data_IF_065238201188
#
_entry.id   IF_065238201188
#
_cell.length_a   1.000
_cell.length_b   1.000
_cell.length_c   1.000
_cell.angle_alpha   90.00
_cell.angle_beta   90.00
_cell.angle_gamma   90.00
#
_symmetry.space_group_name_H-M   'P 1'
#
loop_
_entity.id
_entity.type
_entity.pdbx_description
1 polymer ?
#
# COMPACT_ATOMS: atom_id res chain seq x y z
N UNK A 1 -7.96 -20.64 -30.11
CA UNK A 1 -7.20 -19.56 -29.76
C UNK A 1 -6.94 -19.41 -28.62
N UNK A 2 -5.30 -19.38 -28.28
CA UNK A 2 -4.50 -19.31 -27.12
C UNK A 2 -4.65 -17.95 -26.49
N UNK A 3 -4.96 -17.53 -24.65
CA UNK A 3 -5.71 -16.86 -24.37
C UNK A 3 -4.13 -16.51 -23.67
N UNK A 4 -2.94 -16.63 -24.38
CA UNK A 4 -1.68 -16.23 -24.06
C UNK A 4 -0.93 -15.41 -25.36
N UNK A 5 -1.52 -15.09 -26.38
CA UNK A 5 -0.54 -15.05 -27.73
C UNK A 5 -0.84 -13.14 -27.51
N UNK A 6 0.52 -12.64 -26.83
CA UNK A 6 0.62 -11.50 -26.59
C UNK A 6 1.28 -11.00 -25.24
N UNK A 7 0.85 -11.52 -24.23
CA UNK A 7 1.58 -11.36 -22.93
C UNK A 7 2.39 -11.77 -22.49
N UNK A 8 3.66 -11.08 -22.61
CA UNK A 8 5.29 -11.71 -22.67
C UNK A 8 5.37 -11.95 -21.49
N UNK A 9 4.90 -11.93 -20.29
CA UNK A 9 4.97 -12.65 -18.95
C UNK A 9 3.69 -12.87 -18.16
N UNK A 10 3.08 -13.96 -17.65
CA UNK A 10 1.98 -14.74 -17.12
C UNK A 10 2.77 -14.11 -15.81
N UNK A 11 1.67 -13.80 -14.81
CA UNK A 11 1.69 -13.37 -13.19
C UNK A 11 0.27 -13.91 -12.21
N UNK A 12 0.67 -14.01 -11.23
CA UNK A 12 -0.64 -14.57 -10.62
C UNK A 12 -1.08 -13.66 -9.53
N UNK A 13 -2.38 -13.30 -9.77
CA UNK A 13 -2.83 -12.29 -9.05
C UNK A 13 -3.92 -12.50 -8.17
N UNK A 14 -4.17 -12.51 -6.96
CA UNK A 14 -5.14 -12.92 -6.01
C UNK A 14 -5.72 -11.28 -5.66
N UNK A 15 -7.28 -11.01 -6.42
CA UNK A 15 -7.75 -9.76 -6.25
C UNK A 15 -9.48 -10.68 -6.00
N UNK A 16 -10.10 -9.81 -4.53
CA UNK A 16 -11.56 -9.73 -4.42
C UNK A 16 -12.24 -8.84 -5.50
N UNK A 17 -13.12 -10.40 -5.94
CA UNK A 17 -14.00 -9.53 -6.93
C UNK A 17 -15.70 -9.99 -6.23
N UNK A 18 -16.45 -8.54 -5.61
CA UNK A 18 -17.51 -9.36 -4.97
C UNK A 18 -18.35 -9.76 -5.91
N UNK A 19 -18.89 -10.72 -6.43
CA UNK A 19 -19.66 -11.62 -7.38
C UNK A 19 -20.72 -11.27 -7.66
N UNK A 20 -21.74 -9.94 -6.71
CA UNK A 20 -22.82 -9.50 -6.92
C UNK A 20 -23.49 -8.62 -8.04
N UNK A 21 -21.99 -7.55 -8.81
CA UNK A 21 -22.00 -6.91 -9.71
C UNK A 21 -22.68 -7.81 -11.29
N UNK A 22 -23.71 -7.33 -11.69
CA UNK A 22 -24.32 -8.07 -13.23
C UNK A 22 -23.25 -7.54 -14.19
N UNK A 23 -21.75 -6.54 -14.31
CA UNK A 23 -21.38 -6.16 -14.72
C UNK A 23 -20.12 -7.34 -15.84
N UNK A 24 -19.20 -6.55 -16.44
CA UNK A 24 -18.28 -7.30 -16.78
C UNK A 24 -17.11 -7.34 -16.21
N UNK A 25 -16.88 -8.22 -15.38
CA UNK A 25 -15.89 -8.44 -14.10
C UNK A 25 -14.28 -7.99 -14.62
N UNK A 26 -14.17 -7.57 -16.20
CA UNK A 26 -12.92 -7.16 -16.38
C UNK A 26 -12.38 -6.23 -15.69
N UNK A 27 -11.62 -6.16 -15.03
CA UNK A 27 -10.75 -5.17 -14.08
C UNK A 27 -9.79 -4.08 -14.93
N UNK A 28 -10.12 -3.09 -14.47
CA UNK A 28 -8.99 -1.89 -15.41
C UNK A 28 -7.54 -1.88 -14.67
N UNK A 29 -6.64 -2.16 -15.24
CA UNK A 29 -5.04 -1.15 -14.41
C UNK A 29 -4.76 -0.23 -14.60
N UNK A 30 -4.69 0.71 -13.73
CA UNK A 30 -4.30 2.09 -13.70
C UNK A 30 -3.37 2.25 -13.16
N UNK A 31 -2.11 3.58 -13.95
CA UNK A 31 -1.42 3.77 -13.27
C UNK A 31 -1.73 4.64 -12.63
N UNK A 32 -1.44 5.26 -11.48
CA UNK A 32 -1.55 6.38 -10.70
C UNK A 32 -0.44 7.45 -9.81
N UNK A 33 -0.29 8.07 -9.00
CA UNK A 33 0.52 7.90 -7.81
C UNK A 33 0.43 7.87 -6.50
N UNK A 34 1.63 7.32 -5.79
CA UNK A 34 1.62 6.82 -4.61
C UNK A 34 1.51 7.72 -3.68
N UNK A 35 0.33 7.88 -2.45
CA UNK A 35 0.11 9.18 -2.07
C UNK A 35 0.94 10.06 -1.09
N UNK A 36 1.90 8.86 -1.20
CA UNK A 36 3.07 9.30 0.22
C UNK A 36 4.42 10.32 -0.99
N UNK A 37 4.84 9.34 -1.74
CA UNK A 37 5.91 9.72 -2.15
C UNK A 37 5.81 10.05 -3.88
N UNK A 38 4.77 10.24 -4.05
CA UNK A 38 4.25 10.75 -5.51
C UNK A 38 4.69 9.50 -6.83
N UNK A 39 5.19 8.76 -6.53
CA UNK A 39 6.12 7.78 -7.70
C UNK A 39 4.85 6.93 -8.08
N UNK A 40 5.26 6.58 -9.43
CA UNK A 40 4.27 5.82 -10.48
C UNK A 40 3.75 4.71 -9.70
N UNK A 41 2.61 4.09 -9.47
CA UNK A 41 1.99 2.72 -8.77
C UNK A 41 0.87 2.27 -9.18
N UNK A 42 0.37 1.16 -9.17
CA UNK A 42 -0.07 0.60 -10.22
C UNK A 42 -1.45 0.21 -9.29
N UNK A 43 -2.57 0.37 -9.83
CA UNK A 43 -3.84 0.07 -8.99
C UNK A 43 -4.95 -0.78 -9.49
N UNK A 44 -5.87 -1.19 -9.44
CA UNK A 44 -7.06 -1.96 -10.20
C UNK A 44 -8.24 -1.80 -9.85
N UNK A 45 -8.88 -1.16 -10.58
CA UNK A 45 -10.06 -0.93 -10.88
C UNK A 45 -11.20 -1.91 -11.50
N UNK A 46 -12.03 -2.55 -10.09
CA UNK A 46 -12.87 -3.42 -10.71
C UNK A 46 -14.45 -2.89 -10.12
N UNK A 47 -15.41 -3.15 -10.37
CA UNK A 47 -16.58 -2.81 -10.32
C UNK A 47 -17.02 -2.11 -9.54
N UNK A 48 -15.99 -0.41 -10.10
CA UNK A 48 -16.29 0.74 -9.16
C UNK A 48 -15.20 0.46 -7.75
N UNK A 49 -14.68 -0.13 -7.46
CA UNK A 49 -13.48 -0.37 -6.14
C UNK A 49 -12.20 0.16 -7.00
N UNK A 50 -12.12 0.54 -5.95
CA UNK A 50 -10.27 1.16 -6.01
C UNK A 50 -9.50 -0.41 -5.25
N UNK A 51 -8.31 -1.06 -5.83
CA UNK A 51 -7.54 -1.82 -4.73
C UNK A 51 -6.25 -1.59 -5.27
N UNK A 52 -5.14 -1.52 -4.45
CA UNK A 52 -3.76 -1.10 -4.57
C UNK A 52 -3.32 -2.59 -4.90
N UNK A 53 -2.48 -2.74 -5.61
CA UNK A 53 -1.67 -4.00 -5.69
C UNK A 53 -0.24 -3.75 -4.94
N UNK A 54 -0.41 -4.99 -4.01
CA UNK A 54 0.89 -5.25 -3.50
C UNK A 54 1.85 -6.80 -4.61
N UNK A 55 2.89 -6.66 -3.94
CA UNK A 55 3.50 -7.86 -4.75
C UNK A 55 4.47 -8.31 -3.46
N UNK A 56 4.47 -9.55 -3.60
CA UNK A 56 5.32 -10.34 -2.40
C UNK A 56 5.83 -11.56 -3.10
N UNK A 57 7.19 -11.94 -3.27
CA UNK A 57 8.05 -12.63 -3.97
C UNK A 57 9.14 -13.44 -2.61
N UNK A 58 8.94 -14.75 -2.61
CA UNK A 58 10.04 -15.55 -1.63
C UNK A 58 11.02 -15.90 -2.42
N UNK A 59 11.89 -15.91 -1.80
CA UNK A 59 13.23 -16.80 -2.47
C UNK A 59 13.52 -17.90 -3.07
N UNK A 60 13.65 -18.11 -4.25
CA UNK A 60 13.49 -19.63 -5.07
C UNK A 60 12.38 -20.03 -5.07
N UNK A 61 11.50 -19.18 -5.50
CA UNK A 61 10.26 -19.96 -5.72
C UNK A 61 9.88 -19.85 -7.04
N UNK A 62 8.69 -20.93 -7.55
CA UNK A 62 8.28 -20.99 -8.63
C UNK A 62 6.82 -21.21 -8.98
N UNK A 63 5.67 -21.16 -9.94
CA UNK A 63 4.48 -21.16 -9.63
C UNK A 63 4.34 -22.12 -10.75
N UNK A 64 3.81 -23.58 -10.66
CA UNK A 64 3.45 -24.73 -11.86
C UNK A 64 1.53 -24.67 -12.24
N UNK A 65 1.66 -23.97 -13.55
CA UNK A 65 0.55 -23.58 -13.86
C UNK A 65 -0.30 -24.20 -15.38
N UNK A 66 -0.77 -25.45 -14.89
CA UNK A 66 -0.94 -26.36 -15.57
C UNK A 66 -0.04 -26.78 -16.09
N UNK A 67 0.18 -26.64 -17.53
CA UNK A 67 1.33 -27.18 -18.36
C UNK A 67 2.50 -26.28 -18.18
N UNK A 68 2.42 -25.68 -17.67
CA UNK A 68 3.60 -24.37 -17.92
C UNK A 68 4.01 -23.80 -16.51
N UNK A 69 5.40 -23.33 -15.95
CA UNK A 69 5.93 -23.49 -15.54
C UNK A 69 6.66 -21.68 -15.14
N UNK A 70 5.92 -20.69 -13.98
CA UNK A 70 6.08 -18.96 -14.06
C UNK A 70 7.25 -19.56 -12.92
N UNK A 71 8.77 -18.94 -13.80
CA UNK A 71 9.86 -19.28 -12.82
C UNK A 71 9.71 -17.74 -11.67
N UNK A 72 9.54 -16.97 -11.92
CA UNK A 72 9.33 -15.57 -11.14
C UNK A 72 8.82 -15.89 -9.67
N UNK A 73 7.70 -16.71 -9.37
CA UNK A 73 7.21 -17.53 -8.50
C UNK A 73 6.35 -16.08 -7.82
N UNK A 74 6.46 -14.70 -8.01
CA UNK A 74 5.82 -13.68 -7.55
C UNK A 74 4.50 -13.73 -7.35
N UNK A 75 3.87 -13.23 -6.41
CA UNK A 75 2.30 -13.21 -6.03
C UNK A 75 1.96 -11.80 -6.41
N UNK A 76 0.97 -11.18 -6.98
CA UNK A 76 0.33 -10.05 -6.72
C UNK A 76 -0.82 -10.58 -6.11
N UNK A 77 -1.57 -9.50 -4.81
CA UNK A 77 -2.25 -9.52 -4.37
C UNK A 77 -3.15 -8.10 -4.64
N UNK A 78 -4.40 -8.00 -4.60
CA UNK A 78 -5.25 -6.83 -4.90
C UNK A 78 -6.12 -6.81 -3.46
N UNK A 79 -5.79 -5.30 -2.93
CA UNK A 79 -6.33 -5.41 -1.68
C UNK A 79 -7.33 -4.18 -1.93
N UNK A 80 -8.62 -4.14 -1.09
CA UNK A 80 -9.24 -2.64 -1.02
C UNK A 80 -8.44 -1.61 -0.41
N UNK A 81 -8.33 -0.23 -1.51
CA UNK A 81 -7.94 0.82 -0.60
C UNK A 81 -9.03 2.43 -0.31
N UNK A 82 -8.86 2.84 0.62
CA UNK A 82 -9.99 3.96 0.84
C UNK A 82 -9.16 4.64 -0.26
N UNK A 83 -10.27 5.19 -1.59
CA UNK A 83 -9.67 6.34 -2.67
C UNK A 83 -9.34 7.45 -1.89
N UNK A 84 -9.37 8.17 -0.80
CA UNK A 84 -9.39 9.30 -0.21
C UNK A 84 -7.76 9.20 0.16
N UNK A 85 -6.98 8.11 0.69
CA UNK A 85 -5.72 8.29 0.56
C UNK A 85 -4.61 9.15 -0.78
N UNK A 86 -5.86 8.41 -1.66
CA UNK A 86 -5.02 8.12 -3.19
C UNK A 86 -5.14 9.94 -3.80
N UNK A 87 -6.30 9.80 -3.70
CA UNK A 87 -6.92 11.10 -4.11
C UNK A 87 -6.42 12.82 -3.13
N UNK A 88 -6.38 12.72 -1.92
CA UNK A 88 -6.10 13.65 -1.36
C UNK A 88 -4.78 14.60 -1.35
N UNK A 89 -3.62 14.24 -1.90
CA UNK A 89 -2.72 14.91 -2.48
C UNK A 89 -3.17 15.81 -3.92
N UNK A 90 -3.87 15.10 -4.57
CA UNK A 90 -4.57 16.01 -5.66
C UNK A 90 -5.51 17.03 -5.38
N UNK A 91 -6.18 16.72 -4.18
CA UNK A 91 -7.25 18.04 -3.72
C UNK A 91 -6.26 18.95 -3.02
N UNK A 92 -5.20 18.49 -2.38
CA UNK A 92 -4.81 19.41 -1.38
C UNK A 92 -3.48 20.67 -2.39
N UNK A 93 -3.51 20.05 -3.61
CA UNK A 93 -2.43 20.58 -4.64
C UNK A 93 -3.58 21.68 -5.15
N UNK A 94 -4.72 21.30 -5.80
CA UNK A 94 -5.60 21.86 -6.49
C UNK A 94 -6.43 23.22 -5.81
N UNK A 95 -6.60 22.97 -4.58
CA UNK A 95 -6.93 24.31 -3.89
C UNK A 95 -6.48 25.14 -3.83
N UNK A 96 -4.68 24.90 -4.41
CA UNK A 96 -3.88 26.43 -4.26
C UNK A 96 -3.47 27.33 -2.82
N UNK A 97 -3.91 26.46 -1.99
CA UNK A 97 -3.51 27.37 -0.59
C UNK A 97 -2.59 27.77 -0.31
N UNK A 98 -2.12 28.93 -0.04
CA UNK A 98 -1.45 30.24 0.20
C UNK A 98 -1.47 31.07 1.66
N UNK A 99 -0.44 30.62 2.54
CA UNK A 99 -0.27 31.11 3.71
C UNK A 99 -2.18 30.94 4.39
N UNK A 100 -2.42 31.83 5.01
CA UNK A 100 -3.71 31.17 6.11
C UNK A 100 -5.00 31.23 5.11
N UNK A 101 -4.87 31.53 3.55
CA UNK A 101 -6.03 31.75 2.63
C UNK A 101 -6.56 29.85 2.53
N UNK A 102 -7.68 29.24 2.71
CA UNK A 102 -8.33 28.15 2.73
C UNK A 102 -7.87 27.71 1.61
N UNK A 103 -7.92 28.54 0.02
CA UNK A 103 -8.15 28.40 -1.45
C UNK A 103 -9.27 28.17 -1.73
N UNK A 104 -8.81 28.04 -3.37
CA UNK A 104 -9.76 27.80 -4.14
C UNK A 104 -11.12 26.74 -4.26
N UNK A 105 -12.13 27.29 -4.67
CA UNK A 105 -13.13 26.33 -5.01
C UNK A 105 -12.58 25.88 -6.81
N UNK A 106 -12.49 24.51 -7.37
CA UNK A 106 -12.28 24.30 -8.39
C UNK A 106 -13.54 23.19 -8.91
N UNK A 107 -13.64 22.51 -9.92
CA UNK A 107 -14.54 21.37 -10.36
C UNK A 107 -14.16 20.41 -10.22
N UNK A 108 -15.07 19.49 -10.26
CA UNK A 108 -14.27 17.97 -9.91
C UNK A 108 -13.33 17.81 -11.71
N UNK A 109 -13.55 17.45 -12.47
CA UNK A 109 -13.25 17.20 -13.77
C UNK A 109 -11.73 17.94 -13.70
N UNK A 110 -11.70 19.51 -13.01
CA UNK A 110 -10.19 20.12 -13.05
C UNK A 110 -9.51 19.79 -12.25
N UNK A 111 -9.60 18.99 -11.21
CA UNK A 111 -8.98 18.50 -10.17
C UNK A 111 -8.55 17.38 -10.46
N UNK A 112 -8.96 16.22 -10.92
CA UNK A 112 -8.66 15.00 -11.49
C UNK A 112 -8.08 14.79 -12.54
N UNK A 113 -8.01 15.99 -13.55
CA UNK A 113 -6.77 15.98 -14.68
C UNK A 113 -5.47 16.22 -14.54
N UNK A 114 -5.08 15.17 -14.63
CA UNK A 114 -3.40 15.18 -14.42
C UNK A 114 -2.51 14.91 -15.82
N UNK A 115 -1.91 15.28 -16.68
CA UNK A 115 -1.23 15.33 -17.24
C UNK A 115 -1.03 13.70 -17.80
N UNK A 116 -0.09 13.11 -16.64
CA UNK A 116 0.97 12.34 -16.88
C UNK A 116 0.36 11.45 -16.36
N UNK A 117 -0.83 10.96 -15.68
CA UNK A 117 -1.61 10.50 -15.38
C UNK A 117 -3.18 10.39 -15.45
N UNK A 118 -3.32 9.98 -16.43
CA UNK A 118 -4.55 9.70 -17.51
C UNK A 118 -5.87 8.95 -16.34
N UNK A 119 -5.20 7.81 -15.95
CA UNK A 119 -5.54 7.08 -14.86
C UNK A 119 -6.81 7.67 -14.19
N UNK A 120 -6.53 9.07 -13.09
CA UNK A 120 -7.59 9.73 -12.25
C UNK A 120 -8.92 9.93 -12.93
N UNK A 121 -9.18 10.24 -14.23
CA UNK A 121 -10.27 10.48 -15.29
C UNK A 121 -11.30 9.26 -14.64
N UNK A 122 -10.84 8.00 -15.00
CA UNK A 122 -10.87 6.59 -14.55
C UNK A 122 -11.76 7.23 -12.98
N UNK A 123 -11.72 7.82 -12.10
CA UNK A 123 -12.24 7.72 -10.97
C UNK A 123 -12.80 8.84 -10.42
N UNK A 124 -13.67 9.71 -11.29
CA UNK A 124 -14.25 10.73 -11.64
C UNK A 124 -15.45 10.36 -10.62
N UNK A 125 -16.23 8.93 -10.43
CA UNK A 125 -17.62 8.80 -9.57
C UNK A 125 -16.77 8.74 -7.99
N UNK A 126 -16.14 8.06 -8.18
CA UNK A 126 -15.18 7.56 -6.60
C UNK A 126 -14.69 8.92 -6.14
N UNK A 127 -14.24 9.52 -7.08
CA UNK A 127 -13.68 10.68 -6.58
C UNK A 127 -14.30 11.92 -6.07
N UNK A 128 -15.65 12.13 -6.45
CA UNK A 128 -16.83 13.31 -6.22
C UNK A 128 -17.51 12.18 -4.58
N UNK A 129 -17.94 11.00 -4.31
CA UNK A 129 -17.79 10.29 -3.26
C UNK A 129 -16.80 10.96 -2.57
N UNK A 130 -15.74 10.91 -2.13
CA UNK A 130 -14.46 11.02 -1.75
C UNK A 130 -14.34 12.71 -1.32
N UNK A 131 -14.59 13.44 -1.85
CA UNK A 131 -14.53 14.91 -2.29
C UNK A 131 -16.09 15.33 -0.96
N UNK A 132 -16.47 14.61 -1.34
CA UNK A 132 -18.01 15.17 0.05
C UNK A 132 -17.82 14.68 1.15
N UNK A 133 -16.63 13.55 1.41
CA UNK A 133 -15.88 13.55 2.95
C UNK A 133 -15.16 14.46 3.39
N UNK A 134 -14.18 14.76 2.66
CA UNK A 134 -13.02 15.72 2.64
C UNK A 134 -12.83 17.33 2.61
N UNK A 135 -14.16 17.87 1.71
CA UNK A 135 -13.63 19.10 0.92
C UNK A 135 -15.17 19.80 1.31
N UNK A 136 -15.37 20.81 1.08
CA UNK A 136 -16.34 21.75 1.13
C UNK A 136 -16.51 21.87 -0.13
N UNK A 137 -17.94 22.20 -0.84
CA UNK A 137 -18.56 21.50 -2.27
C UNK A 137 -19.61 22.88 -1.87
N UNK A 138 -19.35 23.85 -2.70
CA UNK A 138 -20.51 25.05 -3.67
C UNK A 138 -21.47 24.76 -4.95
N UNK A 139 -22.57 24.78 -4.66
CA UNK A 139 -23.20 24.28 -6.13
C UNK A 139 -23.88 25.51 -7.07
N UNK A 140 -23.49 26.01 -8.20
CA UNK A 140 -24.26 27.35 -8.93
C UNK A 140 -24.87 26.38 -9.95
N UNK A 141 -26.12 26.75 -10.06
CA UNK A 141 -26.97 25.91 -11.12
C UNK A 141 -26.52 24.38 -11.18
N UNK A 142 -25.87 23.65 -12.26
CA UNK A 142 -26.11 22.53 -11.95
C UNK A 142 -24.15 21.74 -12.36
N UNK A 143 -23.30 22.43 -11.47
CA UNK A 143 -21.90 22.62 -11.66
C UNK A 143 -22.00 22.64 -9.95
N UNK A 144 -20.83 21.52 -9.23
CA UNK A 144 -20.22 21.35 -8.20
C UNK A 144 -19.17 21.85 -8.28
N UNK A 145 -18.58 22.54 -6.84
CA UNK A 145 -17.40 23.51 -7.28
C UNK A 145 -16.69 22.64 -5.71
N UNK A 146 -15.47 22.42 -5.65
CA UNK A 146 -14.84 21.50 -4.42
C UNK A 146 -13.87 22.06 -3.95
N UNK A 147 -13.46 22.66 -2.55
CA UNK A 147 -12.42 23.06 -1.21
C UNK A 147 -12.04 22.02 -0.76
N UNK A 148 -10.92 21.62 -0.55
CA UNK A 148 -10.66 20.91 0.38
C UNK A 148 -10.44 21.76 1.94
N UNK A 149 -11.24 20.61 2.71
CA UNK A 149 -10.93 21.31 4.37
C UNK A 149 -10.49 20.11 5.05
N UNK A 150 -9.87 21.33 5.95
CA UNK A 150 -8.64 20.64 6.82
C UNK A 150 -9.17 20.20 7.77
N UNK A 151 -10.39 20.51 8.36
CA UNK A 151 -10.73 20.47 9.66
C UNK A 151 -11.56 19.04 9.28
N UNK A 152 -12.08 19.01 7.82
CA UNK A 152 -12.86 17.52 7.47
C UNK A 152 -11.96 16.05 7.23
N UNK A 153 -10.80 16.83 6.43
CA UNK A 153 -9.56 15.61 6.71
C UNK A 153 -9.12 15.19 8.21
N UNK A 154 -8.75 16.14 8.86
CA UNK A 154 -8.64 15.44 10.13
C UNK A 154 -9.63 14.63 11.04
N UNK A 155 -10.97 15.03 10.78
CA UNK A 155 -12.08 14.16 11.41
C UNK A 155 -12.14 12.75 10.80
N UNK A 156 -11.62 12.69 9.39
CA UNK A 156 -11.67 11.48 8.62
C UNK A 156 -10.39 11.33 8.69
N UNK A 157 -9.33 11.43 9.28
CA UNK A 157 -8.42 10.88 9.82
C UNK A 157 -8.50 10.04 10.89
N UNK A 158 -8.95 10.74 11.80
CA UNK A 158 -9.09 10.52 13.38
C UNK A 158 -9.93 9.37 13.49
N UNK A 159 -11.24 8.94 12.67
CA UNK A 159 -11.83 8.27 12.44
C UNK A 159 -10.77 6.83 11.25
N UNK A 160 -10.33 7.28 10.48
CA UNK A 160 -9.67 5.63 10.33
C UNK A 160 -8.10 5.47 11.47
N UNK A 161 -7.84 6.15 12.35
CA UNK A 161 -7.08 5.90 13.51
C UNK A 161 -7.88 4.88 14.24
N UNK A 162 -8.91 5.45 14.87
CA UNK A 162 -10.26 4.41 15.59
C UNK A 162 -10.41 3.01 14.50
N UNK A 163 -10.86 2.96 13.53
CA UNK A 163 -11.11 1.79 12.74
C UNK A 163 -10.28 0.92 12.69
N UNK A 164 -8.42 1.67 12.41
CA UNK A 164 -7.48 0.25 12.42
C UNK A 164 -7.06 0.15 13.46
N UNK A 165 -7.46 0.86 14.92
CA UNK A 165 -7.36 0.26 16.14
C UNK A 165 -8.05 -0.56 16.45
N UNK A 166 -9.54 -0.64 16.58
CA UNK A 166 -10.13 -1.76 16.55
C UNK A 166 -9.95 -3.20 15.79
N UNK A 167 -9.71 -2.64 14.42
CA UNK A 167 -9.55 -4.06 13.65
C UNK A 167 -8.27 -4.82 14.27
N UNK A 168 -6.68 -3.91 14.38
CA UNK A 168 -5.70 -4.78 14.82
C UNK A 168 -6.16 -5.43 16.01
N UNK A 169 -6.56 -5.14 16.61
CA UNK A 169 -6.96 -5.54 18.24
C UNK A 169 -7.96 -7.46 18.06
N UNK A 170 -8.75 -7.47 16.80
CA UNK A 170 -9.27 -8.15 16.45
C UNK A 170 -8.24 -9.52 15.57
N UNK A 171 -7.18 -8.94 15.12
CA UNK A 171 -6.77 -9.07 13.71
C UNK A 171 -5.68 -10.45 14.56
N UNK A 172 -4.93 -10.17 15.86
CA UNK A 172 -3.92 -10.88 15.84
C UNK A 172 -4.00 -10.94 17.34
N UNK A 173 -3.97 -11.52 17.83
CA UNK A 173 -3.72 -11.96 19.37
C UNK A 173 -2.58 -10.99 20.35
N UNK A 174 -1.66 -11.56 19.51
CA UNK A 174 -0.70 -10.29 19.74
C UNK A 174 -0.65 -8.80 20.19
N UNK A 175 -1.52 -8.52 19.15
CA UNK A 175 -1.73 -7.10 19.64
C UNK A 175 -2.91 -6.73 20.78
N UNK A 176 -3.65 -7.96 21.41
CA UNK A 176 -4.53 -7.80 22.39
C UNK A 176 -3.91 -7.21 23.91
N UNK A 177 -2.44 -8.29 23.59
CA UNK A 177 -1.12 -8.10 24.76
C UNK A 177 -0.67 -6.51 24.93
N UNK A 178 -0.53 -5.77 24.03
CA UNK A 178 0.36 -4.72 23.62
C UNK A 178 -0.71 -3.68 24.48
N UNK A 179 0.44 -2.39 24.91
CA UNK A 179 -0.44 -1.39 25.58
C UNK A 179 -0.90 -0.30 24.43
N UNK A 180 -1.84 0.50 24.78
CA UNK A 180 -2.71 1.03 24.16
C UNK A 180 -1.70 2.15 23.05
N UNK A 181 -0.62 2.66 23.87
CA UNK A 181 0.47 3.91 23.43
C UNK A 181 1.12 2.84 22.02
N UNK A 182 1.56 1.64 22.28
CA UNK A 182 2.03 0.83 21.39
C UNK A 182 0.94 0.42 20.01
N UNK A 183 0.24 0.49 20.09
CA UNK A 183 -1.30 0.30 19.51
C UNK A 183 -0.89 1.53 18.32
N UNK A 184 -1.31 2.69 19.39
CA UNK A 184 -1.54 3.79 18.52
C UNK A 184 -0.49 4.39 17.94
N UNK A 185 0.45 3.67 18.45
CA UNK A 185 2.10 3.93 17.32
C UNK A 185 1.91 3.04 15.83
N UNK A 186 1.82 1.81 15.84
CA UNK A 186 2.01 0.86 14.90
C UNK A 186 0.87 1.87 14.20
N UNK A 187 -0.85 2.10 14.43
CA UNK A 187 -1.42 2.66 13.53
C UNK A 187 -1.08 3.94 12.87
N UNK A 188 -0.32 4.49 13.35
CA UNK A 188 0.38 6.07 12.92
C UNK A 188 1.42 6.11 11.97
N UNK A 189 2.47 4.73 12.18
CA UNK A 189 2.75 3.86 11.42
C UNK A 189 2.37 3.68 10.12
N UNK A 190 1.26 2.46 10.32
CA UNK A 190 0.66 1.89 8.99
C UNK A 190 -0.25 3.23 8.20
N UNK A 191 -0.92 4.45 9.13
CA UNK A 191 -1.33 5.31 7.98
C UNK A 191 -0.41 5.99 7.36
N UNK A 192 0.41 6.36 8.25
CA UNK A 192 1.84 6.96 7.41
C UNK A 192 2.62 6.75 6.32
N UNK A 193 2.24 5.43 5.79
CA UNK A 193 2.69 4.82 4.40
C UNK A 193 2.08 5.68 3.74
N UNK A 194 0.08 6.23 3.67
CA UNK A 194 -0.73 6.66 2.98
C UNK A 194 -0.62 8.08 2.94
N UNK A 195 0.15 8.46 4.01
CA UNK A 195 -0.02 10.06 4.00
C UNK A 195 1.36 10.75 3.84
N UNK A 196 1.45 11.87 2.75
CA UNK A 196 2.34 13.18 2.53
C UNK A 196 3.09 13.27 3.87
N UNK A 197 4.29 13.47 4.50
CA UNK A 197 4.76 13.91 5.32
C UNK A 197 4.28 15.45 6.11
N UNK A 198 4.20 16.33 4.94
CA UNK A 198 3.65 17.10 5.22
C UNK A 198 2.29 17.62 4.17
N UNK A 199 1.46 18.48 4.54
CA UNK A 199 0.89 18.70 6.07
C UNK A 199 0.32 17.17 7.01
N UNK A 200 -0.16 16.28 6.35
CA UNK A 200 -0.85 15.71 6.83
C UNK A 200 -0.20 14.64 7.98
N UNK A 201 0.62 13.90 8.01
CA UNK A 201 1.12 12.83 8.56
C UNK A 201 1.52 13.90 9.91
N UNK A 202 2.43 15.26 9.82
CA UNK A 202 2.57 16.26 10.77
C UNK A 202 0.95 16.63 11.74
N UNK A 203 0.13 16.63 11.08
CA UNK A 203 -1.22 17.33 11.32
C UNK A 203 -1.51 16.20 12.34
N UNK A 204 -1.44 14.54 12.18
CA UNK A 204 -1.82 13.28 12.51
C UNK A 204 -1.30 13.42 13.63
N UNK A 205 -0.02 13.43 13.89
CA UNK A 205 1.16 12.98 14.73
C UNK A 205 0.65 14.37 15.79
N UNK A 206 0.52 15.40 15.51
CA UNK A 206 0.18 16.63 16.51
C UNK A 206 -1.14 16.42 17.41
N UNK A 207 -1.96 15.91 16.56
CA UNK A 207 -3.58 15.82 16.83
C UNK A 207 -3.73 14.19 18.05
N UNK A 208 -2.93 13.53 17.62
CA UNK A 208 -3.07 12.47 18.61
C UNK A 208 -2.19 12.69 19.79
N UNK A 209 -1.14 13.15 19.33
CA UNK A 209 0.29 13.50 21.30
C UNK A 209 -1.17 14.39 21.95
N UNK A 210 -1.80 15.37 21.61
CA UNK A 210 -2.62 16.48 22.17
C UNK A 210 -3.80 15.27 22.85
N UNK A 211 -4.61 14.25 22.10
CA UNK A 211 -5.36 13.48 22.84
C UNK A 211 -4.61 12.24 23.40
N UNK A 212 -3.41 11.90 23.71
CA UNK A 212 -2.52 11.14 24.73
C UNK A 212 -2.31 11.99 25.88
N UNK A 213 -1.92 13.24 25.14
CA UNK A 213 -1.54 14.07 26.95
C UNK A 213 -3.52 14.15 27.62
N UNK A 214 -4.12 14.20 27.11
CA UNK A 214 -5.09 14.66 27.21
C UNK A 214 -5.90 13.45 28.14
N UNK A 215 -6.11 12.50 27.39
CA UNK A 215 -6.14 11.30 27.64
C UNK A 215 -5.12 10.80 29.45
N UNK A 216 -4.23 11.30 29.77
CA UNK A 216 -3.38 10.86 30.48
C UNK A 216 -3.83 11.78 31.83
N UNK A 217 -4.55 13.01 31.75
CA UNK A 217 -4.79 14.32 32.18
C UNK A 217 -6.36 13.87 32.78
N UNK A 218 -6.92 12.75 32.59
CA UNK A 218 -7.82 12.28 33.32
C UNK A 218 -7.52 11.29 34.46
N UNK A 219 -6.39 10.51 34.53
CA UNK A 219 -6.13 9.40 35.39
C UNK A 219 -5.73 9.53 36.29
N UNK A 220 -4.82 10.73 36.45
CA UNK A 220 -4.03 10.73 37.56
C UNK A 220 -4.72 11.91 38.63
N UNK A 221 -5.21 10.76 39.86
CA UNK A 221 -5.70 11.21 40.83
C UNK A 221 -5.19 10.14 41.70
N UNK A 222 -4.40 9.26 41.99
CA UNK A 222 -3.15 9.08 43.05
C UNK A 222 -2.80 8.11 43.07
N UNK A 223 -1.15 8.46 43.40
CA UNK A 223 -0.16 7.84 44.78
C UNK A 223 -0.13 6.26 44.41
N UNK A 224 0.85 5.51 43.93
CA UNK A 224 2.07 5.97 44.55
C UNK A 224 3.34 5.32 43.87
N UNK A 225 4.68 5.64 44.28
CA UNK A 225 6.02 5.29 43.59
C UNK A 225 6.28 3.69 43.55
N UNK A 226 7.28 3.33 42.84
CA UNK A 226 8.53 2.42 43.07
C UNK A 226 9.21 1.63 41.45
N UNK A 227 10.64 2.48 41.39
CA UNK A 227 11.31 1.76 40.43
C UNK A 227 11.51 0.35 39.81
N UNK A 228 11.84 -0.14 38.51
CA UNK A 228 13.16 -0.91 38.41
C UNK A 228 13.16 -1.08 36.97
N UNK A 229 14.20 -0.50 36.19
CA UNK A 229 15.43 -1.37 35.07
C UNK A 229 14.49 -2.19 33.76
N UNK A 230 15.39 -1.68 32.89
CA UNK A 230 15.25 -2.02 31.18
C UNK A 230 15.04 -3.15 30.49
N UNK A 231 16.30 -3.57 29.50
CA UNK A 231 14.93 -3.79 28.09
C UNK A 231 15.38 -5.05 27.85
N UNK A 232 14.24 -5.46 26.66
CA UNK A 232 14.72 -6.13 25.50
C UNK A 232 14.39 -6.15 24.22
N UNK A 233 15.54 -5.76 23.58
CA UNK A 233 15.18 -5.92 21.93
C UNK A 233 15.03 -6.82 21.53
N UNK A 234 14.08 -7.60 20.51
CA UNK A 234 14.26 -8.73 19.99
C UNK A 234 14.43 -8.22 18.10
N UNK A 235 15.86 -8.94 17.77
CA UNK A 235 16.23 -9.16 16.17
C UNK A 235 16.37 -10.45 16.20
N UNK A 236 15.42 -11.69 15.79
CA UNK A 236 15.93 -12.70 15.11
C UNK A 236 17.00 -12.71 13.54
N UNK A 237 18.54 -12.81 14.23
CA UNK A 237 19.16 -13.35 12.98
C UNK A 237 19.42 -14.76 13.66
N UNK A 238 19.11 -15.73 12.05
CA UNK A 238 19.68 -17.01 12.03
C UNK A 238 20.68 -16.80 11.73
N UNK A 239 21.74 -17.68 12.27
CA UNK A 239 23.56 -17.77 12.30
C UNK A 239 24.04 -19.31 11.63
N UNK A 240 23.91 -19.71 10.24
CA UNK A 240 24.43 -20.80 9.79
C UNK A 240 26.08 -20.80 10.06
N UNK A 241 26.07 -21.88 10.44
CA UNK A 241 27.34 -22.46 10.92
C UNK A 241 28.60 -22.87 9.56
N UNK A 242 29.32 -21.92 9.39
CA UNK A 242 30.85 -22.14 8.69
C UNK A 242 32.24 -22.32 9.17
N UNK A 243 32.66 -23.09 9.52
CA UNK A 243 33.85 -23.46 9.35
C UNK A 243 35.44 -22.81 8.51
N UNK A 244 36.22 -22.27 9.32
CA UNK A 244 37.17 -21.85 8.46
C UNK A 244 38.53 -22.76 8.39
N UNK A 245 38.80 -22.88 7.41
CA UNK A 245 40.34 -23.04 7.19
C UNK A 245 40.74 -22.53 5.81
N UNK A 246 41.75 -21.55 6.59
CA UNK A 246 42.59 -20.57 5.35
C UNK A 246 43.98 -21.75 4.66
N UNK A 247 44.22 -21.73 3.76
CA UNK A 247 45.21 -21.18 3.02
C UNK A 247 45.31 -20.71 1.33
N UNK A 248 46.46 -19.61 1.26
CA UNK A 248 45.85 -18.33 -0.01
C UNK A 248 47.10 -18.95 -1.26
N UNK A 249 46.07 -19.15 -2.25
CA UNK A 249 47.48 -18.28 -3.49
C UNK A 249 46.64 -17.64 -4.76
N UNK A 250 47.57 -17.00 -5.43
CA UNK A 250 46.75 -15.83 -6.45
C UNK A 250 46.50 -16.30 -7.94
N UNK A 251 45.70 -15.93 -8.36
CA UNK A 251 46.11 -14.88 -9.74
C UNK A 251 44.43 -15.13 -10.86
N UNK A 252 44.60 -14.30 -11.55
CA UNK A 252 44.29 -14.00 -12.66
C UNK A 252 42.40 -13.69 -13.09
N UNK A 253 42.23 -12.66 -13.72
CA UNK A 253 40.78 -12.55 -14.39
C UNK A 253 41.39 -13.32 -15.60
N UNK A 254 39.92 -13.29 -16.85
CA UNK A 254 39.30 -12.32 -17.23
C UNK A 254 37.63 -13.04 -17.57
N UNK A 255 36.75 -11.74 -17.74
CA UNK A 255 35.65 -11.59 -18.90
C UNK A 255 34.32 -12.01 -18.34
N UNK A 256 33.52 -10.87 -18.84
CA UNK A 256 32.42 -10.52 -18.99
C UNK A 256 31.37 -11.84 -19.87
N UNK A 257 30.46 -12.13 -19.41
CA UNK A 257 29.08 -12.47 -19.56
C UNK A 257 28.21 -12.08 -19.68
N UNK A 258 27.24 -11.75 -19.96
CA UNK A 258 26.06 -11.28 -19.64
C UNK A 258 24.49 -12.09 -19.27
N UNK A 259 23.61 -11.19 -18.17
CA UNK A 259 22.28 -11.74 -18.32
C UNK A 259 21.74 -12.45 -19.48
N UNK A 260 21.69 -13.52 -19.15
CA UNK A 260 20.26 -14.99 -19.82
C UNK A 260 19.05 -14.75 -18.80
N UNK A 261 17.87 -14.17 -19.77
CA UNK A 261 16.53 -13.94 -19.87
C UNK A 261 16.40 -14.91 -19.90
N UNK A 262 15.63 -16.54 -19.55
CA UNK A 262 15.18 -17.33 -19.70
C UNK A 262 13.83 -17.90 -19.43
N UNK A 263 12.98 -17.53 -20.69
CA UNK A 263 11.72 -17.69 -19.96
C UNK A 263 11.14 -18.44 -20.07
N UNK A 264 9.42 -18.95 -19.34
CA UNK A 264 8.83 -20.04 -19.50
C UNK A 264 9.16 -21.39 -20.28
N UNK A 265 9.34 -22.45 -19.61
CA UNK A 265 9.28 -23.51 -19.97
C UNK A 265 8.23 -24.32 -19.72
N UNK A 266 7.91 -25.44 -20.79
CA UNK A 266 6.80 -26.51 -20.63
C UNK A 266 7.29 -27.50 -19.34
N UNK A 267 6.52 -27.97 -18.22
CA UNK A 267 6.85 -28.67 -17.37
C UNK A 267 7.40 -30.34 -17.57
N UNK A 268 6.68 -30.44 -19.07
CA UNK A 268 7.21 -31.43 -19.76
C UNK A 268 8.95 -31.40 -20.10
N UNK A 269 9.22 -30.43 -20.22
CA UNK A 269 10.72 -30.50 -20.90
C UNK A 269 11.30 -30.59 -19.00
N UNK A 270 11.39 -30.41 -18.06
CA UNK A 270 11.78 -30.19 -17.05
C UNK A 270 12.10 -31.60 -16.62
N UNK A 271 10.79 -32.34 -16.53
CA UNK A 271 11.06 -34.00 -15.98
C UNK A 271 11.40 -35.15 -17.03
N UNK A 272 11.95 -34.28 -18.41
CA UNK A 272 12.34 -35.38 -18.73
C UNK A 272 13.70 -36.00 -18.89
N UNK A 273 14.92 -35.25 -18.63
CA UNK A 273 16.17 -35.51 -18.21
C UNK A 273 16.57 -36.72 -16.95
N UNK A 274 15.60 -36.65 -16.26
CA UNK A 274 15.57 -37.92 -15.19
C UNK A 274 15.28 -39.14 -14.94
N UNK A 275 15.33 -39.63 -16.34
CA UNK A 275 14.46 -40.77 -16.83
C UNK A 275 16.18 -41.78 -17.52
N UNK A 276 16.89 -41.23 -17.46
CA UNK A 276 17.87 -41.62 -18.38
C UNK A 276 19.41 -42.19 -18.07
N UNK A 277 19.76 -42.31 -16.83
CA UNK A 277 20.80 -43.24 -16.35
C UNK A 277 19.76 -44.66 -15.60
N UNK A 278 19.72 -45.55 -16.74
CA UNK A 278 19.65 -47.26 -16.03
C UNK A 278 20.45 -47.62 -17.38
N UNK A 279 21.57 -48.54 -17.27
CA UNK A 279 22.30 -49.87 -18.03
C UNK A 279 23.73 -49.21 -17.87
#
# INVERSE_FOLDING_TARGET
MAWYDGLEETRVLVASSDSSATGDDTGRLLQLRHPKTGDSTSYLLINGDLQELNWFKQSYGSWFMGDYICEDGGLYTATPVDPVFILLPMFDQARMKNGNDPGKFRQLDEIIYIHDYPGYRCLSTIAESSMQIVCDFKEIGSTKFFRLNDSKVLAWMLCKVQQLKQTLVKLDKNYAARSEKEILADVVMILGEYLADDPWYKVLCDNLRLNMVEAVDVSDMKIDSVDTSTPSSFNPTVQEQTTNDKRVTRSAKPNKKAKVETNSHSIKDMFSRASRRGK
#
